data_IF_496276846401
#
_entry.id   IF_496276846401
#
_cell.length_a   1.000
_cell.length_b   1.000
_cell.length_c   1.000
_cell.angle_alpha   90.00
_cell.angle_beta   90.00
_cell.angle_gamma   90.00
#
_symmetry.space_group_name_H-M   'P 1'
#
loop_
_entity.id
_entity.type
_entity.pdbx_description
1 polymer ?
#
# COMPACT_ATOMS: atom_id res chain seq x y z
N UNK A 1 10.13 8.30 -7.62
CA UNK A 1 10.17 7.21 -6.78
C UNK A 1 10.37 5.72 -7.49
N UNK A 2 11.36 4.82 -7.54
CA UNK A 2 12.04 3.50 -7.77
C UNK A 2 12.41 2.93 -7.09
N UNK A 3 12.17 1.93 -6.98
CA UNK A 3 12.60 0.62 -5.71
C UNK A 3 11.71 0.21 -4.79
N UNK A 4 12.30 -0.32 -3.76
CA UNK A 4 11.58 -1.13 -2.68
C UNK A 4 11.34 -0.02 -1.44
N UNK A 5 10.24 0.03 -0.96
CA UNK A 5 9.62 0.68 0.44
C UNK A 5 8.92 0.11 1.13
N UNK A 6 8.92 0.90 2.41
CA UNK A 6 8.16 0.19 3.70
C UNK A 6 6.49 1.08 3.47
N UNK A 7 5.64 0.41 3.91
CA UNK A 7 4.13 1.59 4.21
C UNK A 7 3.77 1.77 5.46
N UNK A 8 2.95 2.48 5.97
CA UNK A 8 2.54 2.33 7.35
C UNK A 8 1.06 2.37 7.10
N UNK A 9 0.53 0.61 7.31
CA UNK A 9 -0.98 0.92 7.40
C UNK A 9 -1.40 0.76 8.45
N UNK A 10 -2.84 1.78 8.02
CA UNK A 10 -3.61 1.90 9.11
C UNK A 10 -4.24 0.88 10.12
N UNK A 11 -3.37 0.79 11.18
CA UNK A 11 -4.04 -0.21 12.02
C UNK A 11 -5.50 -1.16 11.57
N UNK A 12 -5.51 -2.29 11.84
CA UNK A 12 -6.71 -3.00 11.01
C UNK A 12 -7.37 -3.13 9.86
N UNK A 13 -6.73 -2.59 9.36
CA UNK A 13 -7.35 -2.40 7.55
C UNK A 13 -6.96 -3.89 7.22
N UNK A 14 -8.24 -4.35 6.59
CA UNK A 14 -8.63 -6.14 5.90
C UNK A 14 -7.13 -6.24 4.70
N UNK A 15 -7.22 -5.23 4.08
CA UNK A 15 -6.35 -5.20 3.08
C UNK A 15 -5.06 -5.55 3.11
N UNK A 16 -5.00 -5.05 4.57
CA UNK A 16 -3.12 -5.33 5.31
C UNK A 16 -3.30 -6.17 6.40
N UNK A 17 -3.98 -7.40 6.42
CA UNK A 17 -4.65 -8.46 7.65
C UNK A 17 -3.14 -9.30 6.70
N UNK A 18 -2.76 -9.52 8.41
CA UNK A 18 -1.53 -10.35 8.03
C UNK A 18 -0.21 -10.43 7.02
N UNK A 19 0.34 -9.02 7.43
CA UNK A 19 1.26 -8.48 6.72
C UNK A 19 2.21 -7.52 7.23
N UNK A 20 3.48 -8.36 7.88
CA UNK A 20 3.79 -7.70 9.03
C UNK A 20 4.21 -6.53 8.56
N UNK A 21 4.58 -5.39 9.87
CA UNK A 21 5.28 -3.68 9.48
C UNK A 21 6.33 -3.97 9.21
N UNK A 22 6.53 -3.03 8.27
CA UNK A 22 8.07 -2.88 7.35
C UNK A 22 8.47 -3.95 6.72
N UNK A 23 7.27 -4.71 5.84
CA UNK A 23 7.64 -5.33 4.91
C UNK A 23 7.39 -4.14 3.92
N UNK A 24 8.30 -4.93 2.30
CA UNK A 24 8.91 -3.94 1.27
C UNK A 24 7.56 -4.30 0.32
N UNK A 25 7.12 -3.02 -0.32
CA UNK A 25 6.60 -2.82 -1.47
C UNK A 25 7.33 -2.38 -2.92
N UNK A 26 6.99 -2.48 -3.92
CA UNK A 26 7.64 -2.04 -5.36
C UNK A 26 7.35 -1.17 -5.50
N UNK A 27 7.48 0.35 -5.73
CA UNK A 27 7.00 1.57 -6.56
C UNK A 27 8.14 1.82 -7.38
N UNK A 28 7.41 2.37 -8.54
CA UNK A 28 7.41 2.97 -9.44
C UNK A 28 7.03 4.19 -9.81
N UNK A 29 7.14 5.33 -9.60
CA UNK A 29 5.88 6.52 -10.10
C UNK A 29 7.11 7.91 -9.66
N UNK A 30 6.42 8.82 -10.53
CA UNK A 30 6.77 10.31 -10.21
C UNK A 30 6.49 11.09 -9.87
N UNK A 31 4.75 10.92 -9.78
CA UNK A 31 3.54 11.56 -8.84
C UNK A 31 2.57 10.72 -8.18
N UNK A 32 2.90 10.85 -6.76
CA UNK A 32 1.76 10.54 -5.84
C UNK A 32 0.67 11.33 -5.15
N UNK A 33 -0.38 10.93 -5.10
CA UNK A 33 -1.25 11.50 -4.53
C UNK A 33 -1.21 11.81 -2.71
N UNK A 34 -1.54 12.99 -2.25
CA UNK A 34 -1.32 13.50 -1.11
C UNK A 34 -1.72 12.57 0.22
N UNK A 35 -1.52 12.75 1.25
CA UNK A 35 -2.16 11.89 2.37
C UNK A 35 -3.67 12.71 2.61
N UNK A 36 -4.55 11.65 3.03
CA UNK A 36 -5.85 12.61 3.31
C UNK A 36 -7.00 11.33 4.36
N UNK A 37 -7.93 11.49 3.96
CA UNK A 37 -8.94 10.57 4.71
C UNK A 37 -9.25 9.56 4.44
N UNK A 38 -8.75 9.31 2.58
CA UNK A 38 -9.11 8.25 2.30
C UNK A 38 -7.99 7.63 1.76
N UNK A 39 -7.07 7.77 2.36
CA UNK A 39 -5.75 6.93 2.94
C UNK A 39 -5.58 5.99 3.37
N UNK A 40 -5.25 4.49 3.40
CA UNK A 40 -5.17 3.77 4.14
C UNK A 40 -3.98 2.83 4.58
N UNK A 41 -2.90 3.26 3.78
CA UNK A 41 -1.67 3.39 3.94
C UNK A 41 -0.51 4.05 3.29
N UNK A 42 0.31 4.62 4.31
CA UNK A 42 1.30 6.18 3.74
C UNK A 42 2.28 5.26 3.50
N UNK A 43 3.47 5.93 2.60
CA UNK A 43 4.92 5.99 2.74
C UNK A 43 5.31 7.31 2.48
N UNK A 44 6.59 6.73 2.81
CA UNK A 44 7.27 8.11 2.95
C UNK A 44 8.75 8.24 1.93
N UNK A 45 9.07 9.33 1.32
CA UNK A 45 10.03 9.11 0.52
C UNK A 45 9.84 10.63 0.53
N UNK A 46 11.22 11.29 1.06
CA UNK A 46 11.21 13.02 1.44
C UNK A 46 10.18 13.79 1.62
N UNK A 47 8.50 13.19 1.28
CA UNK A 47 7.05 13.60 2.01
C UNK A 47 6.24 12.62 1.65
N UNK A 48 5.72 12.82 2.82
CA UNK A 48 4.46 11.73 2.88
C UNK A 48 3.48 11.37 1.79
N UNK A 49 3.33 10.64 0.78
CA UNK A 49 2.18 9.91 0.30
C UNK A 49 1.43 8.95 0.58
N UNK A 50 -0.04 8.91 -0.11
CA UNK A 50 -0.46 7.47 -0.07
C UNK A 50 -0.48 6.73 -0.82
N UNK A 51 0.41 5.64 -0.09
CA UNK A 51 0.48 4.65 -0.39
C UNK A 51 -0.36 3.37 -0.96
N UNK A 52 -1.67 3.72 -0.01
CA UNK A 52 -2.85 2.45 -0.27
C UNK A 52 -3.91 3.40 -0.17
N UNK A 53 -5.23 3.76 -0.77
CA UNK A 53 -6.14 4.39 -0.68
C UNK A 53 -7.58 3.66 -0.56
N UNK A 54 -8.57 3.87 -0.25
CA UNK A 54 -10.16 3.35 0.08
C UNK A 54 -11.02 4.23 -0.53
N UNK A 55 -12.19 4.16 -0.98
CA UNK A 55 -13.49 5.19 -0.80
C UNK A 55 -14.65 4.14 -1.06
N UNK A 56 -15.26 3.74 -0.13
CA UNK A 56 -16.38 3.05 -0.10
C UNK A 56 -15.89 1.31 -0.51
N UNK A 57 -16.27 0.54 -2.10
CA UNK A 57 -16.01 -0.38 -2.38
C UNK A 57 -14.71 -0.45 -3.95
N UNK A 58 -14.24 1.21 -3.30
CA UNK A 58 -13.05 1.14 -4.18
C UNK A 58 -11.54 0.90 -3.54
N UNK A 59 -11.04 0.68 -4.41
CA UNK A 59 -9.36 -0.29 -3.24
C UNK A 59 -8.54 0.56 -4.80
N UNK A 60 -7.16 1.42 -4.24
CA UNK A 60 -5.94 1.59 -4.94
C UNK A 60 -4.60 1.29 -4.04
N UNK A 61 -3.42 1.17 -5.10
CA UNK A 61 -2.42 0.88 -4.61
C UNK A 61 -1.37 1.80 -5.32
N UNK A 62 -0.49 2.50 -4.61
CA UNK A 62 0.98 3.10 -5.47
C UNK A 62 1.64 2.41 -5.99
N UNK A 63 2.10 1.07 -5.06
CA UNK A 63 2.82 0.12 -5.13
C UNK A 63 2.07 -0.90 -6.49
N UNK A 64 3.25 -1.54 -7.12
CA UNK A 64 2.58 -2.74 -7.56
C UNK A 64 2.97 -4.38 -7.06
N UNK A 65 1.41 -4.56 -6.23
CA UNK A 65 1.45 -6.03 -4.81
C UNK A 65 2.04 -6.93 -6.33
N UNK A 66 1.97 -7.58 -7.22
CA UNK A 66 2.42 -8.13 -8.17
C UNK A 66 3.44 -8.33 -8.63
N UNK A 67 4.32 -7.71 -8.27
CA UNK A 67 6.08 -6.89 -8.37
C UNK A 67 6.79 -7.23 -7.07
N UNK A 68 5.63 -7.26 -5.92
CA UNK A 68 5.91 -7.27 -4.88
C UNK A 68 5.84 -8.32 -3.87
N UNK A 69 6.99 -9.61 -4.20
CA UNK A 69 7.18 -10.63 -3.32
C UNK A 69 5.74 -11.41 -2.69
N UNK A 70 6.17 -11.90 -1.86
CA UNK A 70 5.25 -12.78 -0.81
C UNK A 70 4.41 -11.42 -0.17
N UNK A 71 4.68 -10.22 0.55
CA UNK A 71 4.00 -9.17 0.90
C UNK A 71 2.94 -8.91 -0.34
N UNK A 72 2.92 -8.23 -1.30
CA UNK A 72 2.42 -8.44 -2.41
C UNK A 72 0.99 -9.57 -2.73
N UNK A 73 1.53 -10.63 -2.94
CA UNK A 73 0.62 -11.54 -3.19
C UNK A 73 0.01 -11.92 -1.92
N UNK A 74 0.30 -11.90 -0.88
CA UNK A 74 -0.79 -11.60 0.33
C UNK A 74 -1.42 -10.70 0.54
N UNK A 75 -0.89 -9.30 0.21
CA UNK A 75 -2.62 -8.45 -0.27
C UNK A 75 -3.08 -8.32 -1.13
N UNK A 76 -2.92 -9.26 -2.56
CA UNK A 76 -3.67 -9.58 -3.16
C UNK A 76 -4.86 -10.51 -3.30
N UNK A 77 -4.27 -11.88 -2.38
CA UNK A 77 -5.08 -12.39 -1.68
C UNK A 77 -6.45 -12.20 -1.00
N UNK A 78 -5.49 -10.70 0.24
CA UNK A 78 -6.74 -10.55 1.44
C UNK A 78 -7.93 -9.72 0.68
N UNK A 79 -7.11 -9.04 -1.02
CA UNK A 79 -8.37 -8.20 -1.38
C UNK A 79 -9.04 -9.03 -2.10
N UNK A 80 -8.93 -9.74 -2.65
CA UNK A 80 -10.14 -11.21 -3.24
C UNK A 80 -10.33 -12.06 -2.15
N UNK A 81 -10.50 -11.94 -0.72
CA UNK A 81 -10.66 -12.30 0.58
C UNK A 81 -12.16 -11.53 1.44
N UNK A 82 -12.26 -10.48 0.70
CA UNK A 82 -12.79 -8.98 1.24
C UNK A 82 -14.06 -9.39 1.06
#
# INVERSE_FOLDING_TARGET
>A
HMGWNTVSAKAGNPLFKDIEEGEYFYFVHSFAMPVGDYTIAECDYGNPFTAAVQSGNYYGVQFHPERSSKAGAKLIQNFLEL
#
